data_IF_459511445331
#
_entry.id   IF_459511445331
#
_cell.length_a   1.000
_cell.length_b   1.000
_cell.length_c   1.000
_cell.angle_alpha   90.00
_cell.angle_beta   90.00
_cell.angle_gamma   90.00
#
_symmetry.space_group_name_H-M   'P 1'
#
loop_
_entity.id
_entity.type
_entity.pdbx_description
1 polymer ?
#
# COMPACT_ATOMS: atom_id res chain seq x y z
N UNK A 1 0.07 10.75 22.03
CA UNK A 1 0.50 9.88 21.37
C UNK A 1 0.84 10.29 19.82
N UNK A 2 1.75 10.36 19.58
CA UNK A 2 2.04 11.07 17.98
C UNK A 2 2.50 9.98 17.09
N UNK A 3 1.54 9.35 16.72
CA UNK A 3 1.34 7.89 15.99
C UNK A 3 2.31 8.63 14.60
N UNK A 4 3.39 8.10 14.81
CA UNK A 4 4.70 8.42 13.52
C UNK A 4 4.35 7.73 12.16
N UNK A 5 3.74 8.34 11.73
CA UNK A 5 3.14 8.07 10.10
C UNK A 5 4.43 7.35 9.65
N UNK A 6 4.42 6.36 9.21
CA UNK A 6 5.54 5.98 8.36
C UNK A 6 5.45 6.76 6.89
N UNK A 7 6.57 7.07 6.30
CA UNK A 7 7.00 7.94 5.39
C UNK A 7 6.69 6.95 4.77
N UNK A 8 6.51 6.44 3.69
CA UNK A 8 6.90 5.77 2.33
C UNK A 8 6.85 7.30 0.98
N UNK A 9 7.86 7.20 0.30
CA UNK A 9 8.06 7.31 -0.53
C UNK A 9 6.86 7.68 -2.04
N UNK A 10 7.01 8.45 -2.68
CA UNK A 10 5.59 8.34 -3.94
C UNK A 10 6.51 7.50 -4.65
N UNK A 11 7.35 6.80 -4.87
CA UNK A 11 7.75 5.79 -5.82
C UNK A 11 7.10 4.81 -5.48
N UNK A 12 7.33 4.26 -4.10
CA UNK A 12 6.91 2.97 -3.44
C UNK A 12 5.13 3.31 -3.26
N UNK A 13 4.78 4.16 -3.11
CA UNK A 13 2.95 4.08 -3.19
C UNK A 13 2.85 3.85 -4.75
N UNK A 14 3.27 4.51 -5.82
CA UNK A 14 3.07 3.89 -7.12
C UNK A 14 3.12 2.62 -7.61
N UNK A 15 4.47 1.82 -7.26
CA UNK A 15 4.81 0.57 -7.32
C UNK A 15 3.22 -0.50 -6.60
N UNK A 16 2.91 0.14 -5.28
CA UNK A 16 1.92 -0.98 -4.52
C UNK A 16 0.64 -0.86 -5.61
N UNK A 17 0.38 0.51 -5.64
CA UNK A 17 -1.16 0.61 -6.32
C UNK A 17 -0.93 0.07 -8.09
N UNK A 18 0.24 0.18 -8.68
CA UNK A 18 0.93 -0.68 -10.03
C UNK A 18 0.51 -1.65 -9.85
N UNK A 19 1.00 -2.72 -8.95
CA UNK A 19 0.60 -4.22 -8.62
C UNK A 19 -0.39 -4.72 -8.06
N UNK A 20 -1.54 -3.17 -7.75
CA UNK A 20 -2.93 -4.19 -7.41
C UNK A 20 -3.47 -4.16 -9.32
N UNK A 21 -3.12 -3.24 -10.01
CA UNK A 21 -3.67 -2.99 -11.41
C UNK A 21 -3.32 -3.32 -11.93
N UNK A 22 -2.10 -4.23 -12.25
CA UNK A 22 -1.20 -5.15 -13.42
C UNK A 22 -1.72 -6.24 -13.33
N UNK A 23 -1.77 -6.52 -11.77
CA UNK A 23 -2.16 -8.20 -11.48
C UNK A 23 -3.45 -8.67 -11.04
N UNK A 24 -4.00 -7.38 -11.44
CA UNK A 24 -5.81 -7.32 -11.12
C UNK A 24 -5.59 -8.24 -9.07
N UNK A 25 -4.78 -7.96 -8.20
CA UNK A 25 -5.11 -8.69 -7.42
C UNK A 25 -5.87 -7.98 -5.70
N UNK A 26 -6.69 -8.39 -5.27
CA UNK A 26 -7.22 -7.81 -4.24
C UNK A 26 -5.93 -6.98 -3.21
N UNK A 27 -6.71 -5.12 -2.70
CA UNK A 27 -5.80 -4.33 -2.05
C UNK A 27 -5.28 -4.67 -1.01
N UNK A 28 -6.14 -5.57 -0.38
CA UNK A 28 -5.80 -6.46 0.87
C UNK A 28 -4.93 -7.41 1.08
N UNK A 29 -4.34 -8.14 -0.49
CA UNK A 29 -3.78 -9.33 -0.69
C UNK A 29 -2.40 -8.47 -0.66
N UNK A 30 -2.32 -7.36 -1.66
CA UNK A 30 -0.98 -7.07 -1.64
C UNK A 30 -0.69 -6.02 -0.33
N UNK A 31 -1.60 -5.18 0.37
CA UNK A 31 -1.27 -4.88 1.02
C UNK A 31 -0.37 -5.86 2.65
N UNK A 32 -1.38 -7.24 2.89
CA UNK A 32 -0.52 -7.82 3.60
C UNK A 32 0.99 -8.51 3.26
N UNK A 33 1.02 -8.67 1.92
CA UNK A 33 2.59 -9.09 1.11
C UNK A 33 3.58 -7.77 1.56
N UNK A 34 3.10 -6.44 1.32
CA UNK A 34 4.07 -5.70 1.52
C UNK A 34 3.81 -5.15 2.65
N UNK A 35 3.26 -5.52 3.29
CA UNK A 35 3.42 -5.06 5.34
C UNK A 35 2.49 -3.81 5.70
N UNK A 36 1.67 -3.69 4.85
CA UNK A 36 0.88 -2.26 4.84
C UNK A 36 -0.31 -2.46 5.20
N UNK A 37 -0.50 -1.25 5.84
CA UNK A 37 -2.13 -1.58 6.81
C UNK A 37 -3.38 -1.56 5.33
N UNK A 38 -4.43 -2.92 5.12
CA UNK A 38 -4.99 -2.44 4.00
C UNK A 38 -5.75 -0.84 3.39
N UNK A 39 -6.15 -0.11 4.71
CA UNK A 39 -6.70 1.08 4.54
C UNK A 39 -5.79 1.92 4.04
N UNK A 40 -4.26 1.41 4.12
CA UNK A 40 -3.42 2.62 3.75
C UNK A 40 -3.25 2.72 2.10
N UNK A 41 -3.14 0.78 2.26
CA UNK A 41 -3.14 0.98 0.31
C UNK A 41 -4.35 1.29 -0.26
N UNK A 42 -5.36 1.29 0.58
CA UNK A 42 -6.86 1.08 -0.20
C UNK A 42 -6.70 3.01 -0.24
N UNK A 43 -5.79 3.61 0.13
CA UNK A 43 -6.03 5.37 0.22
C UNK A 43 -4.90 5.98 -0.83
N UNK A 44 -4.08 4.54 -1.63
CA UNK A 44 -3.20 5.42 -2.52
C UNK A 44 -4.15 5.11 -3.53
#
# INVERSE_FOLDING_TARGET
>A
MSQNRRKFSPEYREEAVKMVIETSRPVAQVARELGLGEGTLGNW
#
